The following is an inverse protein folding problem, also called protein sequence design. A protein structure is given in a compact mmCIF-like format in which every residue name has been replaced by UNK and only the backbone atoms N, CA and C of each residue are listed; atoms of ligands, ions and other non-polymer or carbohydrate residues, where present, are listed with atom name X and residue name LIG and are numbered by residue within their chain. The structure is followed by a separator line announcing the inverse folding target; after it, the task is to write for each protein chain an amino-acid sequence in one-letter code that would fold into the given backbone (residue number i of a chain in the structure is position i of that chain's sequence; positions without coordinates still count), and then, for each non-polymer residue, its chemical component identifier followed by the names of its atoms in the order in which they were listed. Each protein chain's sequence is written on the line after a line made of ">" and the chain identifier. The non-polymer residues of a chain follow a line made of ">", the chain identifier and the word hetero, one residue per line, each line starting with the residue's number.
data_IF_592056095461
#
_entry.id   IF_592056095461
#
_cell.length_a   1.000
_cell.length_b   1.000
_cell.length_c   1.000
_cell.angle_alpha   90.00
_cell.angle_beta   90.00
_cell.angle_gamma   90.00
#
_symmetry.space_group_name_H-M   'P 1'
#
loop_
_entity.id
_entity.type
_entity.pdbx_description
1 polymer ?
#
# COMPACT_ATOMS: atom_id res chain seq x y z
N UNK A 1 -24.41 -22.74 16.98
CA UNK A 1 -23.84 -21.27 16.98
C UNK A 1 -22.78 -21.04 18.26
N UNK A 2 -21.48 -21.31 18.29
CA UNK A 2 -20.95 -21.43 19.28
C UNK A 2 -19.96 -19.72 19.31
N UNK A 3 -20.17 -18.87 20.17
CA UNK A 3 -19.17 -18.04 20.48
C UNK A 3 -17.71 -18.10 20.83
N UNK A 4 -17.19 -17.49 20.05
CA UNK A 4 -15.68 -17.30 19.51
C UNK A 4 -15.06 -17.08 21.02
N UNK A 5 -14.08 -18.39 21.97
CA UNK A 5 -13.42 -17.70 22.75
C UNK A 5 -12.47 -16.61 22.60
N UNK A 6 -12.49 -15.48 23.17
CA UNK A 6 -11.34 -14.35 23.33
C UNK A 6 -10.22 -14.91 23.72
N UNK A 7 -9.52 -15.00 22.67
CA UNK A 7 -7.50 -15.26 22.93
C UNK A 7 -7.16 -13.79 23.93
N UNK A 8 -7.29 -14.22 24.98
CA UNK A 8 -6.44 -13.63 25.94
C UNK A 8 -5.59 -14.88 26.52
N UNK A 9 -4.06 -14.34 25.99
CA UNK A 9 -2.84 -15.12 26.30
C UNK A 9 -1.40 -14.44 26.20
N UNK A 10 -1.48 -12.86 26.41
CA UNK A 10 -0.34 -12.45 26.29
C UNK A 10 -0.78 -11.34 28.15
N UNK A 11 0.42 -11.79 29.01
CA UNK A 11 0.22 -11.28 30.24
C UNK A 11 0.63 -9.52 29.92
N UNK A 12 -0.42 -8.81 31.19
CA UNK A 12 -0.54 -7.48 30.90
C UNK A 12 1.11 -6.54 30.87
N UNK A 13 1.95 -7.64 31.46
CA UNK A 13 3.20 -7.16 31.39
C UNK A 13 4.46 -7.07 30.10
N UNK A 14 3.98 -7.70 29.48
CA UNK A 14 4.73 -7.89 28.15
C UNK A 14 4.25 -6.63 26.72
N UNK A 15 3.01 -5.81 27.43
CA UNK A 15 2.39 -5.11 26.18
C UNK A 15 2.61 -3.49 26.40
N UNK A 16 3.15 -3.19 27.92
CA UNK A 16 3.90 -1.82 28.35
C UNK A 16 5.39 -1.50 27.18
N UNK A 17 6.30 -2.33 27.34
CA UNK A 17 7.46 -2.04 26.80
C UNK A 17 7.42 -1.71 25.29
N UNK A 18 6.69 -2.60 24.67
CA UNK A 18 6.54 -2.56 23.41
C UNK A 18 5.57 -1.18 22.84
N UNK A 19 4.53 -0.81 23.66
CA UNK A 19 3.82 0.20 23.62
C UNK A 19 4.92 1.68 23.59
N UNK A 20 5.69 1.59 24.92
CA UNK A 20 6.53 2.95 24.96
C UNK A 20 7.41 2.85 23.83
N UNK A 21 8.07 1.14 23.13
CA UNK A 21 9.22 1.60 22.43
C UNK A 21 8.54 2.22 21.08
N UNK A 22 7.36 2.06 20.50
CA UNK A 22 6.42 2.28 19.34
C UNK A 22 6.50 3.96 19.25
N UNK A 23 5.59 4.37 20.91
CA UNK A 23 5.63 5.36 20.97
C UNK A 23 6.74 6.47 20.56
N UNK A 24 8.06 6.03 21.52
CA UNK A 24 9.07 6.94 21.31
C UNK A 24 9.67 6.59 19.94
N UNK A 25 10.28 5.39 19.63
CA UNK A 25 10.65 5.50 18.30
C UNK A 25 10.11 6.08 17.54
N UNK A 26 8.71 5.88 17.06
CA UNK A 26 7.85 6.80 16.11
C UNK A 26 8.21 9.01 15.42
N UNK A 27 8.37 9.47 16.88
CA UNK A 27 8.99 10.65 16.62
C UNK A 27 10.52 10.70 15.71
N UNK A 28 11.21 9.78 16.40
CA UNK A 28 12.91 9.85 16.01
C UNK A 28 12.71 9.17 14.14
N UNK A 29 11.82 7.77 14.17
CA UNK A 29 11.79 7.47 13.17
C UNK A 29 11.00 8.76 11.70
N UNK A 30 9.69 9.77 12.29
CA UNK A 30 9.16 10.49 11.34
C UNK A 30 10.27 11.57 11.42
N UNK A 31 11.03 12.19 12.37
CA UNK A 31 12.46 13.21 11.86
C UNK A 31 12.93 12.44 10.93
N UNK A 32 13.42 11.33 11.24
CA UNK A 32 14.46 11.13 10.13
C UNK A 32 13.90 11.17 9.17
N UNK A 33 13.30 10.41 8.35
CA UNK A 33 12.58 10.56 7.45
C UNK A 33 11.90 11.71 6.43
N UNK A 34 11.42 12.11 7.60
CA UNK A 34 10.90 13.82 6.77
C UNK A 34 11.69 14.80 6.82
N UNK A 35 13.01 14.70 7.20
CA UNK A 35 13.70 16.01 7.15
C UNK A 35 14.62 15.85 5.72
N UNK A 36 14.53 14.38 5.26
CA UNK A 36 15.24 14.04 4.03
C UNK A 36 16.02 14.82 2.61
N UNK A 37 13.68 14.55 2.45
CA UNK A 37 13.52 14.40 0.92
C UNK A 37 12.55 15.85 0.88
N UNK A 38 12.70 16.25 0.24
CA UNK A 38 11.71 17.45 -0.52
C UNK A 38 10.27 16.98 -0.67
N UNK A 39 9.26 17.15 0.13
CA UNK A 39 7.85 16.82 -0.11
C UNK A 39 7.45 17.13 -1.57
N UNK A 40 7.96 16.80 -2.83
CA UNK A 40 7.97 17.00 -4.10
C UNK A 40 6.06 17.05 -4.54
N UNK A 41 6.06 16.06 -4.26
CA UNK A 41 4.11 15.98 -4.85
C UNK A 41 3.08 16.86 -4.31
N UNK A 42 3.36 16.95 -2.60
CA UNK A 42 3.03 18.10 -1.45
C UNK A 42 3.08 19.43 -2.05
N UNK A 43 4.63 19.72 -2.48
CA UNK A 43 4.42 21.01 -2.86
C UNK A 43 3.92 21.67 -4.68
N UNK A 44 3.99 20.48 -5.37
CA UNK A 44 3.43 20.52 -6.49
C UNK A 44 1.45 21.19 -6.39
N UNK A 45 1.40 20.36 -5.31
CA UNK A 45 -0.15 20.74 -4.80
C UNK A 45 -0.59 22.35 -4.34
N UNK A 46 0.38 21.81 -3.29
CA UNK A 46 0.33 23.68 -2.59
C UNK A 46 0.84 24.89 -3.60
N UNK A 47 1.86 24.64 -4.33
CA UNK A 47 2.07 25.46 -5.70
C UNK A 47 0.87 26.32 -6.90
N UNK A 48 0.27 24.62 -6.50
CA UNK A 48 -1.23 24.86 -7.95
C UNK A 48 -2.55 25.35 -6.80
N UNK A 49 -2.34 25.17 -5.24
CA UNK A 49 -3.29 25.95 -4.56
C UNK A 49 -2.78 27.43 -4.53
N UNK A 50 -1.52 28.24 -4.44
CA UNK A 50 -1.39 29.51 -4.53
C UNK A 50 -1.74 29.86 -5.73
N UNK A 51 -1.45 29.51 -6.90
CA UNK A 51 -1.84 29.56 -8.18
C UNK A 51 -3.34 30.23 -8.32
N UNK A 52 -4.38 29.01 -8.22
CA UNK A 52 -5.47 29.32 -7.92
C UNK A 52 -5.60 30.43 -7.22
N UNK A 53 -5.38 30.82 -5.52
CA UNK A 53 -5.43 31.87 -4.83
C UNK A 53 -5.47 33.10 -5.70
N UNK A 54 -4.34 33.54 -6.38
CA UNK A 54 -3.95 34.36 -7.15
C UNK A 54 -4.64 34.22 -8.64
N UNK A 55 -5.58 33.14 -9.19
CA UNK A 55 -6.11 33.51 -10.16
C UNK A 55 -5.30 33.47 -11.28
N UNK A 56 -3.86 32.57 -11.34
CA UNK A 56 -3.08 31.89 -11.97
C UNK A 56 -3.37 30.18 -12.37
N UNK A 57 -2.96 29.96 -13.33
CA UNK A 57 -2.80 28.94 -14.43
C UNK A 57 -2.11 27.89 -13.62
N UNK A 58 -2.62 27.08 -12.86
CA UNK A 58 -1.68 26.09 -12.01
C UNK A 58 -1.10 24.96 -13.26
N UNK A 59 -1.62 25.35 -13.92
CA UNK A 59 -1.02 24.17 -15.64
C UNK A 59 0.08 24.62 -16.02
N UNK A 60 1.31 23.44 -16.08
CA UNK A 60 2.28 23.68 -17.02
C UNK A 60 1.71 24.29 -18.77
N UNK A 61 2.86 24.65 -19.22
CA UNK A 61 2.84 25.03 -21.06
C UNK A 61 2.68 23.46 -21.45
N UNK A 62 1.92 23.32 -22.15
CA UNK A 62 1.63 21.84 -23.21
C UNK A 62 2.91 21.79 -24.20
N UNK A 63 3.76 20.63 -24.08
CA UNK A 63 4.73 20.55 -25.08
C UNK A 63 6.23 20.97 -24.63
N UNK A 64 5.66 21.16 -23.16
CA UNK A 64 7.54 21.65 -22.34
C UNK A 64 8.18 20.52 -21.86
N UNK A 65 8.77 20.49 -21.68
CA UNK A 65 9.56 19.60 -20.42
C UNK A 65 8.97 19.52 -19.13
N UNK A 66 8.80 20.69 -18.63
CA UNK A 66 7.36 20.80 -17.34
C UNK A 66 6.91 19.90 -17.47
N UNK A 67 5.89 19.41 -18.47
CA UNK A 67 4.98 18.40 -17.84
C UNK A 67 5.35 17.36 -17.33
N UNK A 68 6.52 16.57 -18.07
CA UNK A 68 7.22 15.18 -17.53
C UNK A 68 8.39 15.71 -16.24
N UNK A 69 8.38 16.41 -15.70
CA UNK A 69 9.30 16.80 -15.35
C UNK A 69 9.23 16.23 -13.36
N UNK A 70 7.81 16.00 -13.39
CA UNK A 70 7.44 15.31 -12.09
C UNK A 70 7.22 16.16 -10.70
N UNK A 71 7.34 17.83 -11.36
CA UNK A 71 7.31 18.50 -10.49
C UNK A 71 5.90 19.50 -11.02
N UNK A 72 5.39 18.91 -11.85
CA UNK A 72 4.17 20.01 -12.72
C UNK A 72 3.00 19.29 -12.15
N UNK A 73 1.49 20.11 -11.82
CA UNK A 73 -0.20 20.24 -11.76
C UNK A 73 -0.57 19.72 -12.46
N UNK A 74 -0.21 18.39 -12.32
CA UNK A 74 -1.30 17.41 -13.90
C UNK A 74 -2.67 16.53 -13.28
N UNK A 75 -3.59 17.27 -12.15
CA UNK A 75 -4.42 16.76 -11.64
C UNK A 75 -5.88 18.17 -11.97
N UNK A 76 -6.66 17.13 -12.15
CA UNK A 76 -8.16 17.86 -12.44
C UNK A 76 -8.26 19.35 -11.10
N UNK A 77 -8.51 20.32 -12.01
CA UNK A 77 -8.53 21.83 -11.37
C UNK A 77 -8.76 21.70 -9.52
N UNK A 78 -10.41 21.05 -9.69
CA UNK A 78 -10.81 21.41 -8.35
C UNK A 78 -9.67 20.40 -7.15
N UNK A 79 -9.12 19.45 -7.49
CA UNK A 79 -7.99 19.04 -6.62
C UNK A 79 -7.03 20.03 -6.23
N UNK A 80 -6.66 20.99 -6.64
CA UNK A 80 -6.14 22.55 -6.01
C UNK A 80 -6.73 22.81 -4.69
N UNK A 81 -7.84 22.92 -4.67
CA UNK A 81 -8.55 23.77 -3.52
C UNK A 81 -8.64 22.93 -2.58
N UNK A 82 -8.42 21.32 -2.39
CA UNK A 82 -7.89 20.74 -1.14
C UNK A 82 -7.00 21.05 -0.59
N UNK A 83 -6.01 21.68 -1.00
CA UNK A 83 -5.07 22.53 -0.49
C UNK A 83 -4.13 23.86 -0.30
N UNK A 84 -5.87 24.64 -0.57
CA UNK A 84 -5.76 26.29 0.02
C UNK A 84 -5.79 26.75 1.14
N UNK A 85 -6.41 25.53 1.94
CA UNK A 85 -6.30 25.63 3.70
C UNK A 85 -4.65 25.72 3.88
N UNK A 86 -3.81 25.45 3.62
CA UNK A 86 -2.43 25.08 3.71
C UNK A 86 -1.50 26.29 3.06
N UNK A 87 -2.30 27.08 2.45
CA UNK A 87 -1.80 28.32 2.00
C UNK A 87 -1.41 29.28 2.82
N UNK A 88 -2.60 29.08 3.89
CA UNK A 88 -2.40 30.41 5.08
C UNK A 88 -1.46 29.84 5.61
N UNK A 89 -0.40 29.22 5.80
CA UNK A 89 0.68 28.89 7.14
C UNK A 89 1.90 29.25 5.86
N UNK A 90 3.19 29.46 6.19
CA UNK A 90 4.33 29.27 5.71
C UNK A 90 4.83 27.89 5.00
N UNK A 91 5.24 27.57 4.38
CA UNK A 91 5.66 26.33 3.13
C UNK A 91 6.19 25.20 4.17
N UNK A 92 7.01 25.65 5.03
CA UNK A 92 7.13 25.12 5.98
C UNK A 92 6.71 24.39 7.17
N UNK A 93 5.59 25.52 7.95
CA UNK A 93 4.41 24.63 8.61
C UNK A 93 3.39 24.05 7.80
N UNK A 94 2.72 24.48 6.42
CA UNK A 94 2.24 23.56 5.44
C UNK A 94 2.90 21.93 5.03
N UNK A 95 3.85 22.33 5.33
CA UNK A 95 4.61 20.70 4.75
C UNK A 95 4.53 20.16 6.22
N UNK A 96 4.89 20.55 7.18
CA UNK A 96 4.91 19.55 8.81
C UNK A 96 3.38 19.25 8.72
N UNK A 97 2.54 20.26 8.69
CA UNK A 97 1.11 19.90 8.79
C UNK A 97 0.48 18.85 8.06
N UNK A 98 1.05 18.96 7.10
CA UNK A 98 0.49 17.57 5.78
C UNK A 98 1.05 16.53 6.03
N UNK A 99 2.32 16.09 7.01
CA UNK A 99 3.37 15.23 7.30
C UNK A 99 2.12 14.56 8.48
N UNK A 100 1.88 15.48 9.61
CA UNK A 100 1.13 15.00 10.47
C UNK A 100 -0.19 14.28 9.84
N UNK A 101 -0.83 14.80 9.33
CA UNK A 101 -2.39 14.84 8.73
C UNK A 101 -2.07 13.36 7.75
N UNK A 102 -1.00 13.14 6.97
CA UNK A 102 -0.73 11.97 5.90
C UNK A 102 -0.13 10.69 6.98
N UNK A 103 0.36 10.67 7.81
CA UNK A 103 0.27 9.75 8.85
C UNK A 103 -0.71 9.41 9.96
N UNK A 104 -1.81 10.57 10.77
CA UNK A 104 -3.08 10.27 10.84
C UNK A 104 -3.75 9.78 10.06
N UNK A 105 -3.86 10.23 8.72
CA UNK A 105 -4.47 9.43 7.49
C UNK A 105 -4.59 7.74 7.52
N UNK A 106 -3.15 7.12 7.62
CA UNK A 106 -2.42 6.02 7.53
C UNK A 106 -3.16 5.38 8.87
N UNK A 107 -2.29 5.25 10.06
CA UNK A 107 -3.21 5.52 11.20
C UNK A 107 -4.25 4.79 11.39
N UNK A 108 -5.47 5.86 11.04
CA UNK A 108 -7.10 5.81 11.31
C UNK A 108 -6.99 4.89 9.75
N UNK A 109 -6.84 4.53 8.87
CA UNK A 109 -7.13 3.74 8.05
C UNK A 109 -6.95 2.39 8.24
N UNK A 110 -5.41 2.32 9.17
CA UNK A 110 -4.96 0.46 9.24
C UNK A 110 -6.07 0.63 10.77
N UNK A 111 -6.73 1.11 11.69
CA UNK A 111 -7.22 0.95 12.25
C UNK A 111 -8.71 0.76 12.21
N UNK A 112 -9.29 1.67 11.04
CA UNK A 112 -10.53 0.99 10.70
C UNK A 112 -10.71 -0.12 9.56
N UNK A 113 -10.10 -0.22 9.04
CA UNK A 113 -9.40 -1.46 8.66
C UNK A 113 -9.79 -2.65 9.39
N UNK A 114 -9.71 -2.69 10.60
CA UNK A 114 -9.42 -3.55 11.75
C UNK A 114 -7.96 -4.19 12.21
N UNK A 115 -7.51 -3.33 12.16
CA UNK A 115 -5.71 -3.55 12.25
C UNK A 115 -5.73 -3.18 14.17
N UNK A 116 -5.49 -3.82 14.98
CA UNK A 116 -5.44 -3.75 16.53
C UNK A 116 -4.30 -4.43 17.15
N UNK A 117 -3.22 -4.77 16.42
CA UNK A 117 -1.60 -5.09 16.52
C UNK A 117 -1.46 -4.04 16.27
N UNK A 118 -0.36 -3.66 18.15
CA UNK A 118 0.56 -2.51 16.95
C UNK A 118 1.63 -2.86 16.54
N UNK A 119 2.14 -4.19 16.51
CA UNK A 119 2.81 -4.85 15.98
C UNK A 119 2.77 -4.77 14.22
N UNK A 120 1.22 -4.99 14.01
CA UNK A 120 0.61 -4.62 12.97
C UNK A 120 1.21 -3.26 12.01
N UNK A 121 0.64 -2.44 12.93
CA UNK A 121 1.05 -1.30 12.50
C UNK A 121 2.52 -0.70 12.07
N UNK A 122 3.11 -1.19 13.25
CA UNK A 122 4.37 -1.38 12.77
C UNK A 122 5.20 -1.74 11.49
N UNK A 123 4.50 -2.89 11.19
CA UNK A 123 4.46 -3.37 9.75
C UNK A 123 4.50 -2.69 8.36
N UNK A 124 3.07 -1.40 8.54
CA UNK A 124 2.97 -0.76 7.46
C UNK A 124 3.39 0.62 7.64
N UNK A 125 3.59 0.94 8.36
CA UNK A 125 4.51 2.71 8.85
C UNK A 125 5.79 2.25 8.61
N UNK A 126 6.78 0.79 8.66
CA UNK A 126 7.83 0.50 8.44
C UNK A 126 8.27 0.28 6.34
N UNK A 127 7.20 -0.25 6.02
CA UNK A 127 7.04 -0.27 4.68
C UNK A 127 7.89 0.53 4.08
N UNK A 128 8.48 0.78 3.20
CA UNK A 128 9.51 1.78 2.21
C UNK A 128 8.24 2.30 0.87
N UNK A 129 7.59 1.79 1.15
CA UNK A 129 5.95 2.35 0.33
C UNK A 129 5.16 3.20 0.52
N UNK A 130 5.05 2.97 2.04
CA UNK A 130 4.45 3.95 3.24
C UNK A 130 5.35 4.89 3.23
N UNK A 131 6.07 4.93 3.64
CA UNK A 131 7.60 5.64 3.84
C UNK A 131 7.67 6.81 2.79
N UNK A 132 8.03 6.36 1.84
CA UNK A 132 7.83 6.97 0.42
C UNK A 132 6.47 8.30 -0.09
N UNK A 133 5.41 7.37 0.22
CA UNK A 133 4.48 7.97 0.08
C UNK A 133 4.06 9.30 0.89
N UNK A 134 4.37 9.11 2.22
CA UNK A 134 4.73 10.43 3.34
C UNK A 134 5.62 11.04 2.72
N UNK A 135 7.10 11.14 2.76
CA UNK A 135 7.67 12.07 2.44
C UNK A 135 7.88 12.36 1.12
N UNK A 136 7.49 12.51 0.30
CA UNK A 136 6.81 12.87 -1.05
C UNK A 136 5.96 13.59 -0.92
N UNK A 137 5.08 13.75 0.45
CA UNK A 137 3.42 14.19 0.87
C UNK A 137 2.97 14.19 -0.42
N UNK A 138 2.54 12.98 -0.77
CA UNK A 138 1.41 12.16 -1.63
C UNK A 138 0.23 12.16 -1.48
N UNK A 139 -1.10 12.36 -2.00
CA UNK A 139 -2.11 11.92 -1.65
C UNK A 139 -2.92 10.48 -1.06
N UNK A 140 -1.76 9.64 -1.40
CA UNK A 140 -2.20 8.02 -1.10
C UNK A 140 -2.51 8.02 -0.07
N UNK A 141 -1.95 8.60 1.05
CA UNK A 141 -2.39 8.38 2.89
C UNK A 141 -3.67 8.66 2.94
N UNK A 142 -4.81 9.94 1.88
CA UNK A 142 -5.66 10.40 2.20
C UNK A 142 -6.96 9.19 1.40
N UNK A 143 -6.32 8.97 0.58
CA UNK A 143 -6.94 7.96 -0.62
C UNK A 143 -7.60 6.47 0.49
N UNK A 144 -5.99 6.18 1.06
CA UNK A 144 -6.04 4.87 1.95
C UNK A 144 -7.03 5.14 2.79
N UNK A 145 -7.09 6.74 3.97
CA UNK A 145 -8.76 6.70 4.83
C UNK A 145 -9.68 6.58 3.82
N UNK A 146 -9.76 7.01 2.82
CA UNK A 146 -11.16 7.35 2.07
C UNK A 146 -11.77 5.92 1.64
N UNK A 147 -10.97 5.14 1.43
CA UNK A 147 -10.83 3.92 0.89
C UNK A 147 -11.42 2.90 2.44
N UNK A 148 -10.61 3.43 3.25
CA UNK A 148 -10.90 2.49 4.47
C UNK A 148 -12.49 2.82 5.18
N UNK A 149 -12.75 4.58 5.68
CA UNK A 149 -13.75 5.04 5.72
C UNK A 149 -14.93 4.44 4.70
N UNK A 150 -14.85 4.38 3.50
CA UNK A 150 -15.53 3.81 2.56
C UNK A 150 -15.94 1.95 2.64
N UNK A 151 -15.07 1.15 3.26
CA UNK A 151 -14.75 -0.01 3.37
C UNK A 151 -15.91 -0.03 5.00
N UNK A 152 -15.76 0.66 6.11
CA UNK A 152 -16.41 0.55 7.41
C UNK A 152 -17.74 1.08 7.61
N UNK A 153 -17.88 2.43 6.40
CA UNK A 153 -19.28 2.79 6.28
C UNK A 153 -19.78 1.97 5.15
N UNK A 154 -19.30 1.09 4.45
CA UNK A 154 -19.82 0.74 3.40
C UNK A 154 -21.26 0.40 3.16
N UNK A 155 -22.54 0.36 4.17
CA UNK A 155 -23.92 0.43 4.50
C UNK A 155 -24.26 2.16 4.40
N UNK A 156 -23.56 2.88 4.18
CA UNK A 156 -23.94 4.56 3.56
C UNK A 156 -23.92 4.57 2.36
N UNK A 157 -25.09 4.32 1.25
CA UNK A 157 -24.76 5.01 -0.05
C UNK A 157 -23.97 6.13 -0.32
N UNK A 158 -24.77 7.13 0.51
CA UNK A 158 -24.18 8.55 -0.11
C UNK A 158 -22.60 8.36 0.41
N UNK A 159 -22.37 8.34 1.83
CA UNK A 159 -20.87 8.43 2.45
C UNK A 159 -19.90 8.09 1.31
N UNK A 160 -20.57 6.45 0.94
CA UNK A 160 -19.36 5.76 0.18
C UNK A 160 -19.24 5.94 -1.42
N UNK A 161 -20.34 6.45 -1.74
CA UNK A 161 -20.36 7.04 -3.16
C UNK A 161 -19.81 8.38 -3.41
N UNK A 162 -20.17 9.24 -2.69
CA UNK A 162 -19.00 10.54 -2.22
C UNK A 162 -17.71 10.01 -2.62
N UNK A 163 -16.88 8.98 -1.06
CA UNK A 163 -15.84 9.11 -1.04
C UNK A 163 -14.89 8.21 -2.32
N UNK A 164 -15.42 7.84 -2.85
CA UNK A 164 -15.13 6.95 -3.76
C UNK A 164 -15.18 7.73 -4.95
N UNK A 165 -16.19 8.77 -5.12
CA UNK A 165 -15.66 10.11 -6.43
C UNK A 165 -14.92 10.72 -6.11
N UNK A 166 -14.55 11.40 -4.64
CA UNK A 166 -13.54 12.26 -4.60
C UNK A 166 -12.29 11.26 -4.88
N UNK A 167 -11.92 10.64 -4.10
CA UNK A 167 -11.10 9.23 -4.97
C UNK A 167 -10.66 9.37 -6.25
N UNK A 168 -11.60 8.86 -7.07
CA UNK A 168 -11.24 8.63 -8.34
C UNK A 168 -11.21 9.74 -8.90
N UNK A 169 -12.05 11.06 -8.72
CA UNK A 169 -11.52 12.26 -9.48
C UNK A 169 -10.20 13.12 -8.88
N UNK A 170 -9.69 12.90 -7.78
CA UNK A 170 -8.48 13.31 -7.30
C UNK A 170 -7.13 12.50 -7.79
N UNK A 171 -7.82 11.43 -8.37
CA UNK A 171 -6.54 10.83 -9.13
C UNK A 171 -7.19 9.34 -9.82
N UNK A 172 -7.18 9.96 -11.24
CA UNK A 172 -8.45 8.83 -12.42
C UNK A 172 -7.84 7.83 -11.74
N UNK A 173 -6.67 7.46 -11.91
CA UNK A 173 -6.13 5.56 -12.28
C UNK A 173 -6.86 5.07 -11.20
N UNK A 174 -7.89 5.37 -9.87
CA UNK A 174 -8.41 4.60 -9.19
C UNK A 174 -10.17 4.99 -9.53
N UNK A 175 -10.55 5.80 -10.30
CA UNK A 175 -12.20 5.25 -10.98
C UNK A 175 -12.39 3.88 -11.10
N UNK A 176 -11.68 3.26 -11.75
CA UNK A 176 -12.37 1.69 -11.57
C UNK A 176 -12.70 1.55 -10.31
N UNK A 177 -12.71 2.17 -8.33
CA UNK A 177 -13.06 1.51 -7.74
C UNK A 177 -15.03 1.93 -7.62
N UNK A 178 -15.37 2.37 -8.74
CA UNK A 178 -16.63 2.61 -8.71
C UNK A 178 -17.41 1.30 -9.03
N UNK A 179 -16.69 0.29 -9.63
CA UNK A 179 -17.01 -1.09 -10.09
C UNK A 179 -17.04 -1.88 -8.77
N UNK A 180 -16.56 -1.64 -7.74
CA UNK A 180 -16.88 -2.42 -6.20
C UNK A 180 -18.00 -2.36 -5.64
N UNK A 181 -18.40 -0.97 -6.15
CA UNK A 181 -20.08 -1.05 -6.07
C UNK A 181 -20.74 -1.54 -7.20
N UNK A 182 -20.43 -2.02 -7.98
CA UNK A 182 -21.45 -2.33 -9.05
C UNK A 182 -21.65 -3.75 -9.00
N UNK A 183 -19.76 -4.34 -8.95
CA UNK A 183 -20.40 -5.84 -8.47
C UNK A 183 -21.06 -6.13 -7.12
N UNK A 184 -20.44 -5.58 -6.18
CA UNK A 184 -21.31 -5.96 -4.67
C UNK A 184 -22.44 -5.38 -4.44
N UNK A 185 -23.71 -5.49 -5.78
CA UNK A 185 -24.92 -5.13 -6.28
C UNK A 185 -25.35 -3.65 -5.02
N UNK A 186 -24.33 -2.82 -5.05
CA UNK A 186 -24.75 -1.49 -4.15
C UNK A 186 -25.06 -0.58 -5.27
N UNK A 187 -25.93 -0.20 -6.12
CA UNK A 187 -26.59 0.23 -7.15
C UNK A 187 -26.52 1.79 -6.69
N UNK A 188 -27.42 1.80 -5.53
CA UNK A 188 -27.54 3.60 -5.03
C UNK A 188 -26.12 4.17 -4.88
N UNK A 189 -25.63 3.68 -4.14
CA UNK A 189 -23.80 4.19 -3.80
C UNK A 189 -22.84 4.12 -5.18
N UNK A 190 -23.22 3.50 -6.21
CA UNK A 190 -22.97 3.30 -7.24
C UNK A 190 -23.45 4.87 -8.10
N UNK A 191 -24.80 5.00 -8.02
CA UNK A 191 -25.31 6.07 -9.11
C UNK A 191 -24.72 7.34 -8.37
N UNK A 192 -24.64 7.38 -6.96
CA UNK A 192 -24.15 9.05 -6.32
C UNK A 192 -22.89 9.24 -6.91
N UNK A 193 -21.58 8.03 -6.56
CA UNK A 193 -20.56 7.95 -7.09
C UNK A 193 -20.19 9.00 -8.38
N UNK A 194 -21.12 8.13 -9.50
CA UNK A 194 -21.12 8.41 -11.10
C UNK A 194 -21.72 9.75 -11.26
N UNK A 195 -22.95 10.41 -10.50
CA UNK A 195 -23.22 11.64 -10.17
C UNK A 195 -22.27 12.60 -9.64
N UNK A 196 -21.66 12.34 -8.20
CA UNK A 196 -20.46 13.03 -8.22
C UNK A 196 -19.83 13.63 -8.60
N UNK A 197 -18.72 11.92 -9.40
CA UNK A 197 -17.95 12.63 -10.43
C UNK A 197 -18.17 13.13 -11.78
N UNK A 198 -19.62 13.31 -12.00
CA UNK A 198 -19.89 14.11 -13.15
C UNK A 198 -19.94 15.69 -12.84
N UNK A 199 -20.67 16.06 -11.44
CA UNK A 199 -20.18 17.20 -11.04
C UNK A 199 -19.31 18.05 -10.51
N UNK A 200 -18.24 16.65 -10.07
CA UNK A 200 -16.57 17.27 -10.02
C UNK A 200 -15.82 17.85 -11.42
N UNK A 201 -16.16 16.17 -11.85
CA UNK A 201 -15.44 16.86 -13.47
C UNK A 201 -16.26 18.12 -14.77
N UNK A 202 -17.74 17.74 -14.25
CA UNK A 202 -18.22 19.69 -15.15
C UNK A 202 -17.52 20.70 -14.79
N UNK A 203 -17.74 21.06 -12.91
CA UNK A 203 -17.29 22.07 -12.22
C UNK A 203 -15.82 22.11 -12.54
N UNK A 204 -14.80 20.86 -12.23
CA UNK A 204 -13.65 21.80 -12.46
C UNK A 204 -13.26 21.64 -14.14
N UNK A 205 -14.47 21.45 -15.34
CA UNK A 205 -13.89 21.66 -16.61
C UNK A 205 -14.44 23.49 -17.04
N UNK A 206 -15.47 23.41 -16.44
CA UNK A 206 -15.95 24.98 -16.20
C UNK A 206 -14.99 26.28 -15.11
N UNK A 207 -14.48 25.57 -14.33
CA UNK A 207 -14.02 26.62 -13.04
C UNK A 207 -12.23 26.87 -14.09
N UNK A 208 -11.31 25.50 -14.88
CA UNK A 208 -10.51 25.45 -15.00
C UNK A 208 -9.50 26.46 -16.17
N UNK A 209 -8.84 27.40 -15.29
CA UNK A 209 -8.32 28.24 -16.67
C UNK A 209 -7.59 27.58 -18.37
N UNK A 210 -7.76 25.90 -18.47
CA UNK A 210 -7.30 25.04 -18.83
C UNK A 210 -8.31 24.32 -20.20
N UNK A 211 -8.75 24.63 -20.60
CA UNK A 211 -10.27 24.09 -21.47
C UNK A 211 -9.59 22.35 -21.79
N UNK A 212 -10.79 21.94 -21.43
CA UNK A 212 -10.75 20.33 -21.59
C UNK A 212 -9.94 19.18 -22.72
N UNK A 213 -9.57 19.26 -23.40
CA UNK A 213 -9.14 19.10 -24.57
C UNK A 213 -7.83 19.29 -24.48
N UNK A 214 -7.07 20.66 -24.06
CA UNK A 214 -6.23 20.82 -24.02
C UNK A 214 -5.66 20.07 -22.19
N UNK A 215 -6.47 20.07 -21.58
CA UNK A 215 -6.40 18.80 -20.31
C UNK A 215 -5.77 17.79 -20.53
N UNK A 216 -6.84 17.10 -21.34
CA UNK A 216 -6.65 15.67 -22.11
C UNK A 216 -5.11 15.47 -23.06
N UNK A 217 -4.62 16.44 -23.64
CA UNK A 217 -3.78 16.66 -24.24
C UNK A 217 -2.23 16.48 -23.37
N UNK A 218 -2.60 17.67 -22.64
CA UNK A 218 -1.84 16.85 -20.66
C UNK A 218 -1.14 16.14 -20.44
N UNK A 219 -2.79 14.93 -20.12
CA UNK A 219 -2.29 13.78 -19.73
C UNK A 219 -1.85 12.45 -20.65
N UNK A 220 -2.04 12.80 -21.89
CA UNK A 220 -2.01 12.12 -22.86
C UNK A 220 -0.34 12.22 -23.30
N UNK A 221 0.15 13.91 -23.16
CA UNK A 221 1.85 13.98 -22.75
C UNK A 221 1.98 13.20 -21.96
N UNK A 222 1.64 13.77 -20.59
CA UNK A 222 2.11 12.73 -19.63
C UNK A 222 2.47 11.43 -19.25
N UNK A 223 1.43 10.66 -19.92
CA UNK A 223 1.54 8.94 -20.22
C UNK A 223 2.42 8.42 -21.43
N UNK A 224 2.45 9.08 -21.91
CA UNK A 224 3.56 8.52 -23.06
C UNK A 224 4.87 8.57 -22.67
N UNK A 225 5.49 9.95 -21.72
CA UNK A 225 6.40 10.08 -21.42
C UNK A 225 6.92 9.39 -19.99
N UNK A 226 5.83 9.29 -19.15
CA UNK A 226 5.81 8.90 -17.88
C UNK A 226 5.72 7.37 -17.80
N UNK A 227 4.75 6.76 -18.59
CA UNK A 227 4.62 5.46 -18.66
C UNK A 227 5.82 4.59 -19.43
N UNK A 228 6.82 5.65 -19.95
CA UNK A 228 7.96 4.28 -20.35
C UNK A 228 8.79 4.57 -19.32
N UNK A 229 8.93 4.61 -17.94
CA UNK A 229 9.88 5.24 -17.21
C UNK A 229 9.21 4.64 -15.29
N UNK A 230 7.62 4.14 -15.60
CA UNK A 230 7.43 3.85 -14.02
C UNK A 230 7.05 2.26 -14.11
N UNK A 231 6.54 1.51 -12.95
CA UNK A 231 6.29 0.34 -13.06
C UNK A 231 5.29 -0.23 -13.57
N UNK A 232 4.87 0.69 -14.35
CA UNK A 232 3.20 0.05 -14.70
C UNK A 232 3.15 -1.09 -15.57
N UNK A 233 2.50 -2.03 -15.72
CA UNK A 233 2.13 -3.15 -16.41
C UNK A 233 2.17 -2.92 -17.95
N UNK A 234 1.45 -1.78 -18.62
CA UNK A 234 1.90 -1.48 -19.83
C UNK A 234 3.33 -1.31 -20.36
N UNK A 235 4.46 -1.16 -18.85
CA UNK A 235 5.72 -0.76 -18.76
C UNK A 235 6.41 -2.15 -19.04
N UNK A 236 6.34 -2.98 -18.38
CA UNK A 236 6.50 -4.35 -18.38
C UNK A 236 6.39 -5.10 -20.03
N UNK A 237 4.91 -5.07 -20.15
CA UNK A 237 4.76 -5.87 -21.24
C UNK A 237 5.51 -5.01 -22.67
N UNK A 238 5.54 -3.28 -22.77
CA UNK A 238 6.61 -2.95 -23.62
C UNK A 238 8.30 -3.51 -23.80
N UNK A 239 8.78 -3.61 -22.62
CA UNK A 239 9.99 -4.24 -22.40
C UNK A 239 10.36 -5.52 -23.04
N UNK A 240 9.28 -6.17 -23.32
CA UNK A 240 9.44 -7.56 -23.99
C UNK A 240 9.46 -7.77 -25.22
N UNK A 241 9.26 -6.68 -25.70
CA UNK A 241 9.38 -6.25 -27.09
C UNK A 241 7.97 -6.05 -27.84
N UNK A 242 6.50 -6.23 -27.05
CA UNK A 242 5.25 -5.69 -28.12
C UNK A 242 5.32 -3.98 -27.99
N UNK A 243 4.56 -3.64 -29.04
CA UNK A 243 4.27 -2.72 -29.60
C UNK A 243 3.56 -1.76 -28.70
N UNK A 244 3.72 -0.80 -28.07
CA UNK A 244 2.40 0.15 -27.63
C UNK A 244 1.00 0.06 -27.74
N UNK A 245 0.25 -0.78 -28.52
CA UNK A 245 -1.04 -0.63 -29.07
C UNK A 245 -0.98 -1.85 -28.42
N UNK A 246 -0.27 -3.21 -28.70
CA UNK A 246 -0.43 -4.61 -28.61
C UNK A 246 -0.26 -4.54 -26.94
N UNK A 247 0.50 -3.85 -26.51
CA UNK A 247 0.67 -3.42 -24.72
C UNK A 247 -0.82 -3.07 -24.24
N UNK A 248 -1.18 -2.17 -24.89
CA UNK A 248 -2.62 -1.58 -24.27
C UNK A 248 -3.97 -2.90 -24.40
N UNK A 249 -3.43 -3.17 -25.57
CA UNK A 249 -4.89 -4.08 -25.41
C UNK A 249 -4.30 -5.46 -24.41
N UNK A 250 -2.95 -5.79 -24.87
CA UNK A 250 -3.07 -6.95 -23.21
C UNK A 250 -3.15 -6.68 -22.05
N UNK A 251 -3.16 -5.15 -21.73
CA UNK A 251 -3.52 -4.84 -20.47
C UNK A 251 -5.09 -4.83 -19.99
N UNK A 252 -6.09 -4.05 -21.11
CA UNK A 252 -7.11 -4.39 -21.35
C UNK A 252 -7.74 -5.55 -21.07
N UNK A 253 -7.40 -6.89 -22.34
CA UNK A 253 -8.00 -8.13 -21.92
C UNK A 253 -7.46 -8.45 -20.00
N UNK A 254 -6.20 -8.28 -20.05
CA UNK A 254 -5.95 -8.69 -18.46
C UNK A 254 -6.85 -8.10 -17.57
N UNK A 255 -7.12 -6.68 -17.55
CA UNK A 255 -8.54 -5.68 -17.26
C UNK A 255 -9.42 -6.88 -16.90
N UNK A 256 -10.05 -7.06 -17.80
CA UNK A 256 -11.37 -7.34 -18.37
C UNK A 256 -11.31 -8.60 -17.50
N UNK A 257 -10.46 -9.34 -18.13
CA UNK A 257 -10.27 -11.17 -16.85
C UNK A 257 -10.07 -10.90 -15.78
N UNK A 258 -9.28 -10.19 -15.07
CA UNK A 258 -9.57 -10.14 -13.64
C UNK A 258 -10.78 -9.88 -13.07
N UNK A 259 -11.69 -8.57 -13.74
CA UNK A 259 -12.67 -7.98 -13.72
C UNK A 259 -13.95 -9.45 -13.38
N UNK A 260 -13.83 -10.25 -14.37
CA UNK A 260 -14.46 -11.38 -14.62
C UNK A 260 -14.38 -12.42 -13.60
N UNK A 261 -13.07 -12.51 -12.81
CA UNK A 261 -12.68 -13.71 -12.13
C UNK A 261 -13.27 -12.56 -10.44
N UNK A 262 -12.89 -11.57 -10.23
CA UNK A 262 -13.60 -11.05 -9.65
C UNK A 262 -14.92 -10.85 -9.25
N UNK A 263 -15.37 -10.72 -9.71
CA UNK A 263 -17.21 -11.38 -9.97
C UNK A 263 -17.41 -12.52 -9.87
N UNK A 264 -17.16 -13.41 -10.27
CA UNK A 264 -17.15 -14.95 -10.44
C UNK A 264 -16.68 -15.15 -8.47
N UNK A 265 -15.60 -14.68 -7.83
CA UNK A 265 -15.39 -14.77 -6.74
C UNK A 265 -16.48 -14.25 -5.93
N UNK A 266 -16.79 -13.32 -6.16
CA UNK A 266 -17.94 -12.96 -5.20
C UNK A 266 -19.56 -13.54 -5.53
N UNK A 267 -19.53 -13.94 -6.50
CA UNK A 267 -20.59 -14.66 -6.56
C UNK A 267 -20.72 -16.15 -5.89
N UNK A 268 -19.46 -16.42 -5.96
CA UNK A 268 -19.08 -18.06 -5.01
C UNK A 268 -18.89 -17.28 -3.89
N UNK A 269 -18.45 -16.70 -3.37
CA UNK A 269 -18.37 -16.24 -1.91
C UNK A 269 -19.48 -15.29 -1.06
N UNK A 270 -20.11 -14.50 -1.97
CA UNK A 270 -21.02 -13.51 -1.39
C UNK A 270 -20.41 -12.58 -0.49
N UNK A 271 -18.39 -12.46 -0.92
CA UNK A 271 -17.59 -12.12 0.36
C UNK A 271 -17.38 -10.17 -0.74
N UNK A 272 -17.39 -9.07 0.33
CA UNK A 272 -17.41 -8.44 -0.58
C UNK A 272 -15.61 -7.41 -0.19
N UNK A 273 -15.27 -8.11 0.76
CA UNK A 273 -13.99 -7.91 0.93
C UNK A 273 -12.50 -8.00 -0.39
N UNK A 274 -13.23 -9.17 -0.83
CA UNK A 274 -12.10 -9.50 -2.38
C UNK A 274 -12.36 -9.39 -3.53
N UNK A 275 -13.54 -7.91 -3.29
CA UNK A 275 -14.27 -7.36 -4.62
C UNK A 275 -13.55 -6.05 -3.86
N UNK A 276 -13.70 -5.67 -3.12
CA UNK A 276 -12.92 -4.49 -2.50
C UNK A 276 -11.15 -4.36 -3.15
N UNK A 277 -10.92 -5.28 -2.72
CA UNK A 277 -9.15 -5.07 -2.62
C UNK A 277 -9.10 -5.75 -4.52
N UNK A 278 -9.60 -6.59 -4.86
CA UNK A 278 -9.50 -6.47 -6.31
C UNK A 278 -9.68 -5.81 -7.33
N UNK A 279 -10.82 -4.84 -6.98
CA UNK A 279 -10.75 -3.73 -7.62
C UNK A 279 -9.77 -2.74 -7.39
N UNK A 280 -8.88 -2.64 -6.22
CA UNK A 280 -7.83 -1.51 -5.75
C UNK A 280 -6.91 -2.22 -6.78
N UNK A 281 -6.41 -3.51 -6.43
CA UNK A 281 -5.45 -3.76 -7.28
C UNK A 281 -5.38 -3.53 -8.55
N UNK A 282 -6.46 -3.88 -9.37
CA UNK A 282 -6.91 -3.60 -10.99
C UNK A 282 -6.93 -2.14 -11.00
N UNK A 283 -7.03 -1.16 -10.45
CA UNK A 283 -6.82 0.14 -10.65
C UNK A 283 -5.23 0.41 -10.41
N UNK A 284 -4.30 -0.11 -9.36
CA UNK A 284 -3.03 -0.50 -9.69
C UNK A 284 -2.05 -1.13 -11.27
N UNK A 285 -2.96 -2.50 -11.44
CA UNK A 285 -2.31 -2.96 -12.81
C UNK A 285 -2.75 -1.79 -13.95
N UNK A 286 -3.83 -1.35 -14.10
CA UNK A 286 -4.35 -0.76 -15.77
C UNK A 286 -3.63 0.66 -15.48
N UNK A 287 -3.11 1.33 -14.25
CA UNK A 287 -2.54 2.58 -14.63
C UNK A 287 -1.23 2.86 -15.74
N UNK A 288 -1.63 4.04 -16.26
CA UNK A 288 -0.31 3.83 -17.37
C UNK A 288 0.91 4.37 -16.61
N UNK A 289 0.53 5.00 -15.74
CA UNK A 289 1.96 5.65 -14.55
C UNK A 289 1.61 4.60 -13.53
N UNK A 290 2.33 3.94 -12.91
CA UNK A 290 2.58 3.28 -11.73
C UNK A 290 3.87 4.02 -10.59
N UNK A 291 3.77 4.72 -9.77
CA UNK A 291 4.50 5.12 -8.82
C UNK A 291 4.62 4.20 -7.71
N UNK A 292 5.99 4.16 -6.88
CA UNK A 292 6.46 3.79 -5.64
C UNK A 292 5.47 3.90 -4.88
N UNK A 293 4.92 4.97 -4.52
CA UNK A 293 4.37 5.59 -3.40
C UNK A 293 2.57 5.02 -3.60
N UNK A 294 2.40 4.96 -4.66
CA UNK A 294 0.93 4.55 -4.81
C UNK A 294 1.22 2.95 -4.52
N UNK A 295 1.88 1.77 -4.41
CA UNK A 295 1.70 0.79 -3.10
C UNK A 295 1.42 0.76 -2.31
N UNK A 296 1.22 2.14 -1.26
CA UNK A 296 0.58 1.80 -0.29
C UNK A 296 -0.38 1.46 -0.21
N UNK A 297 -1.38 1.71 -1.10
CA UNK A 297 -2.19 1.16 -1.21
C UNK A 297 -2.83 -0.74 -1.50
N UNK A 298 -1.54 -1.16 -1.71
CA UNK A 298 -1.50 -2.51 -1.12
C UNK A 298 -1.81 -2.85 0.11
N UNK A 299 -1.53 -1.95 1.00
CA UNK A 299 -1.80 -2.49 2.72
C UNK A 299 -3.75 -2.52 2.77
N UNK A 300 -4.20 -2.14 2.07
CA UNK A 300 -5.86 -1.98 1.94
C UNK A 300 -6.40 -3.64 1.56
N UNK A 301 -5.35 -4.23 0.40
CA UNK A 301 -5.64 -5.53 -0.20
C UNK A 301 -5.16 -6.23 1.16
N UNK A 302 -3.86 -6.67 1.20
CA UNK A 302 -3.63 -6.97 2.45
C UNK A 302 -4.05 -7.16 3.83
N UNK A 303 -5.10 -6.21 4.35
CA UNK A 303 -5.53 -6.06 5.74
C UNK A 303 -6.88 -7.15 5.27
N UNK A 304 -7.31 -6.89 3.83
CA UNK A 304 -8.92 -7.45 3.58
C UNK A 304 -8.93 -8.72 3.22
N UNK A 305 -7.99 -9.18 2.50
CA UNK A 305 -7.76 -10.85 2.21
C UNK A 305 -7.11 -11.39 3.11
N UNK A 306 -5.68 -11.48 3.49
CA UNK A 306 -4.71 -12.15 4.00
C UNK A 306 -4.63 -11.57 5.51
N UNK A 307 -4.26 -13.06 6.27
CA UNK A 307 -3.88 -12.58 7.73
C UNK A 307 -2.62 -11.67 7.86
N UNK A 308 -2.93 -10.89 8.44
CA UNK A 308 -1.56 -9.29 8.49
C UNK A 308 -0.30 -10.12 9.47
N UNK A 309 0.03 -11.02 9.91
CA UNK A 309 0.54 -11.39 10.68
C UNK A 309 2.19 -11.58 10.13
N UNK A 310 1.98 -12.71 8.81
CA UNK A 310 3.49 -13.05 8.06
C UNK A 310 2.96 -11.81 6.73
N UNK A 311 1.83 -11.44 5.92
CA UNK A 311 1.66 -11.01 4.86
C UNK A 311 2.02 -9.50 5.19
N UNK A 312 2.01 -8.41 6.27
CA UNK A 312 2.54 -7.30 6.86
C UNK A 312 4.00 -7.23 6.77
N UNK A 313 4.78 -8.46 7.42
CA UNK A 313 6.41 -8.64 7.27
C UNK A 313 6.67 -8.75 5.96
N UNK A 314 6.11 -9.23 4.96
CA UNK A 314 6.36 -9.34 3.57
C UNK A 314 6.10 -8.36 3.23
N UNK A 315 5.29 -7.99 2.91
CA UNK A 315 4.91 -6.35 2.46
C UNK A 315 5.92 -5.82 2.83
N UNK A 316 6.26 -5.55 3.64
CA UNK A 316 7.34 -4.64 4.66
C UNK A 316 8.44 -5.11 4.08
N UNK A 317 9.18 -6.32 3.78
CA UNK A 317 10.33 -6.26 3.22
C UNK A 317 10.44 -6.13 1.79
N UNK A 318 9.34 -6.62 1.11
CA UNK A 318 9.31 -6.54 -0.37
C UNK A 318 9.11 -5.45 -0.89
N UNK A 319 8.56 -4.43 0.11
CA UNK A 319 8.50 -2.88 -0.42
C UNK A 319 9.65 -1.88 -0.57
N UNK A 320 10.89 -2.72 0.32
CA UNK A 320 12.11 -2.22 0.39
C UNK A 320 12.69 -2.70 -1.07
N UNK A 321 12.82 -3.75 -1.44
CA UNK A 321 13.53 -4.24 -2.50
C UNK A 321 12.85 -3.40 -4.11
N UNK A 322 11.76 -3.46 -3.69
CA UNK A 322 10.74 -2.17 -4.97
C UNK A 322 11.30 -0.88 -5.20
N UNK A 323 11.33 -0.64 -3.64
CA UNK A 323 11.48 0.69 -3.85
C UNK A 323 12.44 1.28 -2.51
N UNK A 324 13.59 1.15 -3.02
CA UNK A 324 14.31 2.22 -1.97
C UNK A 324 13.84 3.73 -1.73
N UNK A 325 13.81 4.34 -0.24
CA UNK A 325 13.19 5.50 -0.13
C UNK A 325 14.48 6.72 -0.44
N UNK A 326 14.25 7.59 -1.42
CA UNK A 326 15.14 8.39 -1.87
C UNK A 326 15.95 8.99 -0.41
N UNK A 327 17.29 8.86 -1.03
CA UNK A 327 18.26 9.33 0.19
C UNK A 327 18.52 8.56 1.36
N UNK A 328 18.09 7.17 1.38
CA UNK A 328 18.26 6.02 2.32
C UNK A 328 19.58 5.80 1.17
N UNK A 329 20.69 6.61 2.53
CA UNK A 329 22.22 5.87 2.52
C UNK A 329 22.20 4.27 3.40
N UNK A 330 23.21 3.70 3.29
CA UNK A 330 23.54 2.72 3.83
C UNK A 330 23.05 2.81 5.22
N UNK A 331 23.51 3.16 5.80
CA UNK A 331 22.84 3.51 7.40
C UNK A 331 21.94 3.63 7.75
N UNK A 332 20.70 4.47 6.52
CA UNK A 332 19.42 4.02 6.75
C UNK A 332 18.83 2.46 6.72
N UNK A 333 18.91 2.00 5.49
CA UNK A 333 18.89 0.77 4.99
C UNK A 333 18.83 -0.90 6.30
N UNK A 334 20.48 -0.21 6.86
CA UNK A 334 21.06 -0.76 8.30
C UNK A 334 19.82 -0.86 9.35
N UNK A 335 19.88 0.47 9.78
CA UNK A 335 19.16 0.58 10.97
C UNK A 335 17.57 0.28 11.01
N UNK A 336 17.16 -0.02 10.03
CA UNK A 336 15.71 -0.08 9.07
C UNK A 336 15.35 -1.53 8.77
N UNK A 337 16.53 -2.92 8.32
CA UNK A 337 16.88 -3.80 8.67
C UNK A 337 16.95 -4.11 9.66
N UNK A 338 17.70 -3.77 10.72
CA UNK A 338 17.62 -3.41 12.34
C UNK A 338 16.44 -3.47 12.94
N UNK A 339 15.57 -2.66 12.86
CA UNK A 339 14.41 -2.39 13.51
C UNK A 339 13.21 -3.38 12.72
N UNK A 340 13.29 -3.66 11.55
CA UNK A 340 12.57 -4.81 11.07
C UNK A 340 13.08 -6.16 11.21
N UNK A 341 14.02 -7.02 11.39
CA UNK A 341 14.64 -7.52 12.17
C UNK A 341 14.35 -7.70 13.79
N UNK A 342 14.60 -7.04 14.25
CA UNK A 342 14.30 -6.94 16.00
C UNK A 342 12.41 -6.79 16.03
N UNK A 343 11.93 -5.98 15.76
CA UNK A 343 10.33 -6.34 15.25
C UNK A 343 9.82 -7.35 15.14
N UNK A 344 10.40 -8.24 14.02
CA UNK A 344 10.36 -9.90 13.32
C UNK A 344 10.83 -10.38 14.75
N UNK A 345 11.84 -10.40 15.03
CA UNK A 345 12.35 -11.00 16.74
C UNK A 345 11.06 -10.83 17.52
N UNK A 346 10.71 -10.14 17.97
CA UNK A 346 10.03 -9.51 19.64
C UNK A 346 8.72 -10.35 18.93
N UNK A 347 8.20 -10.24 17.31
CA UNK A 347 7.17 -11.09 17.10
C UNK A 347 7.12 -12.98 17.29
N UNK A 348 8.09 -12.99 17.23
CA UNK A 348 8.93 -14.35 17.09
C UNK A 348 8.85 -15.26 18.35
N UNK A 349 9.25 -14.01 19.29
CA UNK A 349 9.48 -15.04 20.51
C UNK A 349 8.07 -14.64 20.93
N UNK A 350 7.22 -13.66 20.70
CA UNK A 350 5.88 -13.15 21.54
C UNK A 350 4.93 -14.54 20.97
N UNK A 351 4.85 -14.94 19.83
CA UNK A 351 4.20 -16.34 18.93
C UNK A 351 4.86 -17.54 19.65
N UNK A 352 6.19 -17.70 19.24
CA UNK A 352 6.49 -19.08 19.47
C UNK A 352 6.32 -19.18 21.33
N UNK A 353 6.15 -18.57 22.04
CA UNK A 353 5.70 -18.69 23.74
C UNK A 353 4.46 -18.64 23.98
N UNK A 354 3.37 -18.99 22.59
CA UNK A 354 2.17 -19.14 22.68
C UNK A 354 1.70 -20.35 22.48
N UNK A 355 1.23 -21.38 23.15
CA UNK A 355 1.05 -22.94 22.97
C UNK A 355 0.09 -22.88 21.68
N UNK A 356 -0.54 -22.47 21.63
CA UNK A 356 -1.75 -22.31 20.72
C UNK A 356 -1.40 -22.34 18.98
N UNK A 357 0.31 -21.44 19.04
CA UNK A 357 0.59 -21.21 17.65
C UNK A 357 1.36 -22.50 17.42
N UNK A 358 2.27 -22.99 18.39
CA UNK A 358 2.95 -24.64 17.98
C UNK A 358 1.91 -25.35 17.26
N UNK A 359 0.48 -25.56 17.81
CA UNK A 359 -0.43 -26.36 17.62
C UNK A 359 -1.08 -25.52 15.99
N UNK A 360 -1.26 -24.44 15.41
CA UNK A 360 -1.57 -24.02 14.40
C UNK A 360 -0.93 -24.03 13.64
N UNK A 361 0.73 -23.53 13.73
CA UNK A 361 1.50 -24.17 12.90
C UNK A 361 1.53 -26.00 12.16
N UNK A 362 1.75 -26.61 13.20
CA UNK A 362 1.36 -27.43 12.61
C UNK A 362 -0.24 -28.01 11.88
N UNK A 363 -1.10 -27.45 12.30
CA UNK A 363 -2.25 -28.17 11.59
C UNK A 363 -2.70 -27.10 10.46
N UNK A 364 -2.63 -25.92 10.60
CA UNK A 364 -2.76 -24.81 8.98
C UNK A 364 -1.35 -25.20 7.61
N UNK A 365 -0.52 -25.87 8.57
CA UNK A 365 0.54 -25.94 7.12
C UNK A 365 0.43 -27.32 6.93
N UNK A 366 -0.41 -28.00 6.60
CA UNK A 366 -1.35 -28.27 6.01
C UNK A 366 -2.15 -27.01 5.27
N UNK A 367 -2.15 -26.74 4.37
CA UNK A 367 -2.25 -25.83 3.51
C UNK A 367 -3.20 -26.13 2.80
N UNK A 368 -5.05 -25.43 3.15
CA UNK A 368 -5.59 -25.35 2.61
C UNK A 368 -5.54 -24.75 0.95
N UNK A 369 -5.50 -25.18 0.16
CA UNK A 369 -4.75 -24.73 -1.11
C UNK A 369 -4.99 -22.71 -1.22
N UNK A 370 -3.77 -22.82 -0.99
CA UNK A 370 -3.61 -21.04 -0.98
C UNK A 370 -4.67 -20.52 -2.07
N UNK A 371 -5.74 -19.73 -2.43
CA UNK A 371 -6.44 -19.33 -2.98
C UNK A 371 -5.35 -18.90 -3.92
N UNK A 372 -6.07 -19.51 -5.29
CA UNK A 372 -5.40 -18.83 -6.61
C UNK A 372 -4.80 -17.94 -6.91
N UNK A 373 -5.88 -16.81 -6.46
CA UNK A 373 -5.62 -15.20 -6.03
C UNK A 373 -4.02 -15.05 -5.36
N UNK A 374 -3.66 -15.28 -4.02
CA UNK A 374 -2.65 -15.18 -3.57
C UNK A 374 -1.46 -15.56 -4.10
N UNK A 375 -1.61 -17.00 -4.92
CA UNK A 375 -0.94 -17.42 -5.27
C UNK A 375 -0.19 -16.97 -6.42
N UNK A 376 -1.50 -16.72 -7.33
CA UNK A 376 -1.37 -15.82 -8.62
C UNK A 376 -0.68 -14.44 -8.67
N UNK A 377 -0.85 -13.57 -7.49
CA UNK A 377 -0.68 -12.48 -7.03
C UNK A 377 0.71 -12.35 -6.70
N UNK A 378 1.04 -13.47 -5.85
CA UNK A 378 2.53 -13.30 -5.19
C UNK A 378 3.45 -13.77 -6.37
N UNK A 379 3.14 -14.87 -7.17
CA UNK A 379 3.58 -15.12 -8.56
C UNK A 379 4.13 -13.67 -9.62
N UNK A 380 3.18 -13.25 -9.43
CA UNK A 380 3.28 -11.98 -10.27
C UNK A 380 3.93 -10.92 -9.78
N UNK A 381 3.55 -10.73 -8.76
CA UNK A 381 4.41 -9.79 -7.60
C UNK A 381 5.62 -10.48 -7.93
N UNK A 382 6.59 -11.37 -7.88
CA UNK A 382 7.31 -12.22 -7.81
C UNK A 382 8.15 -12.07 -9.05
N UNK A 383 7.28 -12.11 -10.00
CA UNK A 383 7.77 -11.83 -11.97
C UNK A 383 8.48 -10.48 -11.69
N UNK A 384 7.30 -9.55 -11.49
CA UNK A 384 7.64 -8.37 -11.41
C UNK A 384 8.76 -7.65 -11.07
N UNK A 385 8.95 -8.31 -9.62
CA UNK A 385 10.59 -8.00 -8.49
C UNK A 385 11.06 -8.81 -9.59
N UNK A 386 11.23 -10.25 -10.04
CA UNK A 386 12.80 -10.53 -10.69
C UNK A 386 12.92 -9.75 -11.45
N UNK A 387 12.00 -9.01 -12.85
CA UNK A 387 12.16 -8.07 -13.88
C UNK A 387 12.55 -6.91 -13.27
N UNK A 388 12.12 -6.12 -12.47
CA UNK A 388 12.96 -5.47 -12.22
C UNK A 388 14.48 -5.12 -11.71
N UNK A 389 14.75 -6.67 -10.30
CA UNK A 389 15.90 -6.83 -10.24
C UNK A 389 16.78 -7.18 -11.25
N UNK A 390 16.44 -8.15 -12.39
CA UNK A 390 16.92 -8.42 -12.96
C UNK A 390 17.74 -7.25 -14.24
N UNK A 391 16.82 -5.82 -14.55
CA UNK A 391 16.86 -4.54 -15.58
C UNK A 391 17.69 -3.78 -14.32
N UNK A 392 17.86 -3.19 -13.06
CA UNK A 392 18.88 -2.81 -12.52
C UNK A 392 20.10 -3.20 -11.96
N UNK A 393 20.19 -4.77 -12.42
CA UNK A 393 21.19 -5.54 -12.43
C UNK A 393 22.46 -5.24 -12.89
N UNK A 394 21.93 -4.83 -14.28
CA UNK A 394 22.66 -4.42 -15.56
C UNK A 394 23.65 -3.23 -15.46
N UNK A 395 22.47 -2.08 -14.66
CA UNK A 395 22.71 -0.63 -14.28
C UNK A 395 24.20 -0.29 -13.47
N UNK A 396 24.39 -0.81 -12.60
CA UNK A 396 25.33 -0.86 -11.40
C UNK A 396 26.05 -2.28 -11.03
N UNK A 397 27.41 -2.81 -11.49
CA UNK A 397 27.77 -3.78 -11.22
C UNK A 397 28.49 -4.42 -9.75
N UNK A 398 29.48 -3.08 -9.61
CA UNK A 398 30.32 -3.31 -8.82
C UNK A 398 30.08 -3.46 -7.12
N UNK A 399 29.12 -2.36 -6.46
CA UNK A 399 29.35 -2.51 -5.11
C UNK A 399 28.73 -3.41 -4.25
N UNK A 400 27.42 -4.19 -5.16
CA UNK A 400 26.68 -4.81 -4.18
C UNK A 400 26.59 -6.45 -4.21
N UNK A 401 27.21 -6.87 -5.12
CA UNK A 401 27.84 -8.46 -4.74
C UNK A 401 28.56 -8.82 -3.94
N UNK A 402 29.59 -7.97 -3.36
CA UNK A 402 30.75 -8.72 -2.46
C UNK A 402 29.33 -8.21 -1.17
N UNK A 403 28.72 -7.12 -1.15
CA UNK A 403 28.04 -6.99 0.19
C UNK A 403 26.84 -8.14 0.39
N UNK A 404 26.48 -8.75 -0.42
CA UNK A 404 25.51 -9.63 -0.71
C UNK A 404 25.86 -10.76 0.05
N UNK A 405 27.36 -11.23 -0.39
CA UNK A 405 28.22 -12.54 0.09
C UNK A 405 28.45 -12.28 1.82
N UNK A 406 28.46 -10.67 2.27
CA UNK A 406 28.92 -10.41 3.67
C UNK A 406 28.26 -10.68 3.97
N UNK A 407 26.49 -10.83 3.68
CA UNK A 407 25.42 -11.04 4.46
C UNK A 407 24.92 -12.63 4.64
N UNK A 408 25.38 -13.90 3.93
CA UNK A 408 25.35 -14.82 4.30
C UNK A 408 26.20 -15.54 5.35
N UNK A 409 27.41 -15.09 5.82
CA UNK A 409 28.16 -15.39 6.47
C UNK A 409 27.91 -15.79 8.19
N UNK A 410 26.75 -14.37 8.69
CA UNK A 410 26.13 -14.68 10.38
C UNK A 410 25.10 -16.37 10.36
N UNK A 411 24.46 -16.54 9.05
CA UNK A 411 23.34 -17.60 8.74
C UNK A 411 24.07 -18.83 8.86
N UNK A 412 25.43 -18.89 8.13
CA UNK A 412 26.10 -20.24 8.09
C UNK A 412 26.44 -20.47 9.63
N UNK A 413 26.52 -19.43 10.59
CA UNK A 413 27.49 -19.47 12.03
C UNK A 413 26.71 -20.03 12.75
N UNK A 414 25.09 -19.58 13.17
CA UNK A 414 23.78 -20.38 13.46
C UNK A 414 23.92 -21.60 13.34
N UNK A 415 24.15 -22.91 12.42
CA UNK A 415 24.15 -23.99 12.74
C UNK A 415 24.17 -25.23 13.19
N UNK A 416 25.44 -24.10 14.16
CA UNK A 416 26.14 -25.15 15.01
C UNK A 416 25.55 -25.15 16.82
N UNK A 417 24.10 -24.78 16.64
CA UNK A 417 23.52 -25.02 18.29
C UNK A 417 23.25 -26.52 17.67
N UNK A 418 24.30 -27.85 18.62
CA UNK A 418 23.42 -28.94 18.89
C UNK A 418 22.15 -29.08 19.11
N UNK A 419 21.70 -30.69 19.14
CA UNK A 419 20.30 -30.78 19.23
C UNK A 419 20.10 -30.56 21.07
N UNK A 420 19.45 -29.93 21.72
CA UNK A 420 18.52 -30.51 23.06
C UNK A 420 18.18 -31.52 23.33
N UNK A 421 18.68 -32.79 23.63
CA UNK A 421 18.08 -33.59 24.22
C UNK A 421 17.11 -33.37 25.39
N UNK A 422 15.29 -33.86 24.99
CA UNK A 422 14.30 -33.49 26.24
C UNK A 422 14.53 -34.66 27.29
N UNK A 423 14.51 -34.04 28.23
CA UNK A 423 14.30 -35.17 29.50
C UNK A 423 13.01 -35.73 29.51
N UNK A 424 12.98 -37.18 29.10
CA UNK A 424 11.66 -37.86 29.76
C UNK A 424 11.90 -38.39 31.06
N UNK A 425 10.83 -37.68 31.73
CA UNK A 425 10.62 -38.11 33.13
C UNK A 425 8.98 -39.02 33.45
N UNK A 426 10.08 -40.24 33.44
CA UNK A 426 9.20 -41.55 33.61
C UNK A 426 8.55 -41.18 34.55
N UNK A 427 7.48 -41.34 34.61
CA UNK A 427 6.45 -41.85 36.55
C UNK A 427 5.33 -43.20 35.56
N UNK A 428 5.18 -43.76 36.96
CA UNK A 428 4.93 -45.19 36.59
C UNK A 428 3.39 -45.20 36.21
N UNK A 429 2.62 -46.52 35.74
CA UNK A 429 1.35 -47.20 35.40
C UNK A 429 0.79 -47.47 36.83
N UNK A 430 -0.29 -47.08 37.20
CA UNK A 430 -1.26 -48.06 38.28
C UNK A 430 -2.50 -47.96 38.50
N UNK A 431 -3.68 -49.31 38.20
CA UNK A 431 -4.64 -49.54 38.95
C UNK A 431 -5.70 -48.74 38.59
N UNK A 432 -6.57 -49.17 37.82
CA UNK A 432 -7.37 -50.17 38.29
C UNK A 432 -7.99 -50.28 39.28
N UNK A 433 -9.28 -49.70 39.42
CA UNK A 433 -10.52 -50.53 40.75
C UNK A 433 -12.04 -49.33 40.12
N UNK A 434 -12.81 -50.33 40.40
CA UNK A 434 -14.68 -50.38 40.31
C UNK A 434 -15.18 -49.70 41.21
N UNK A 435 -16.48 -49.43 40.77
CA UNK A 435 -17.65 -49.63 41.47
C UNK A 435 -18.24 -48.23 42.10
N UNK A 436 -19.24 -47.14 41.40
CA UNK A 436 -19.96 -47.04 42.26
C UNK A 436 -20.94 -46.54 41.49
#
# INVERSE_FOLDING_TARGET
>A
MSTPRPFYGLTASGRKPMVLMFVAGLPVYIWYFSGRVNQSDFLVFYSAALGVTHHLSPYPAIGTSAVYSGSSFVYPYLSAYLFIPFTFLSRSQAEHVYVIVSLASIMCSLWLLGLRRICGYSMFLIASTTIVSWQMGTLNPLFMLCIALAWKYRHKAMLVGVLIALVGFAKLFLVPLVLWMLISRRYYAFLISIFTLLILAVTSTVLSPLPLFSYLRLLLELSRHEGASGFSTLQLISSLGFSLHESEFIVAITALLFVIFVYQRHRATNSEAPVLAGVVALSLIITPILWSSYLLLLAVIIILIVPVDWAGIVYAALSWFIVTPDRAGFAGVTLLLFFAAFNSLALVRVNLFQPSCRDMVRTKMRLSAASPVVVGFLAVAAAILLATALSDFKLQPTVDLQMFLLFLLPMAMMSNFGPIRPRLTSDPPDKICRNH
#
